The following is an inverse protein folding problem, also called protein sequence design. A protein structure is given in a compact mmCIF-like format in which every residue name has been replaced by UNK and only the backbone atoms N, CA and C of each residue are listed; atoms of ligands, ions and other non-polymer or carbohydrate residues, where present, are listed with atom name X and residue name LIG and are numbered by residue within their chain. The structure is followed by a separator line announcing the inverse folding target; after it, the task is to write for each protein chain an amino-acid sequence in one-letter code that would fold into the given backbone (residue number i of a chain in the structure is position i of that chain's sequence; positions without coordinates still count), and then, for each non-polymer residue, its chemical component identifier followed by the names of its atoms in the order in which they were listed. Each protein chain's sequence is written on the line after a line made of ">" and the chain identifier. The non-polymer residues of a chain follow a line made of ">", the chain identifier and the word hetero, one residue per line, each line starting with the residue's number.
data_IF_623478802421
#
_entry.id   IF_623478802421
#
_cell.length_a   1.000
_cell.length_b   1.000
_cell.length_c   1.000
_cell.angle_alpha   90.00
_cell.angle_beta   90.00
_cell.angle_gamma   90.00
#
_symmetry.space_group_name_H-M   'P 1'
#
loop_
_entity.id
_entity.type
_entity.pdbx_description
1 polymer ?
#
# COMPACT_ATOMS: atom_id res chain seq x y z
N UNK A 1 12.08 14.35 -5.49
CA UNK A 1 10.91 14.41 -4.72
C UNK A 1 10.09 12.88 -4.66
N UNK A 2 8.70 12.69 -5.78
CA UNK A 2 8.37 11.23 -5.77
C UNK A 2 9.34 9.83 -5.48
N UNK A 3 10.51 10.15 -6.18
CA UNK A 3 11.36 9.05 -6.53
C UNK A 3 11.86 8.66 -5.47
N UNK A 4 12.02 10.13 -4.12
CA UNK A 4 12.68 9.59 -3.02
C UNK A 4 11.44 9.06 -2.07
N UNK A 5 10.49 9.58 -2.12
CA UNK A 5 9.23 8.82 -1.65
C UNK A 5 9.24 7.49 -1.72
N UNK A 6 9.32 7.10 -3.14
CA UNK A 6 9.12 5.37 -3.99
C UNK A 6 10.41 4.39 -2.85
N UNK A 7 11.43 4.91 -3.04
CA UNK A 7 12.74 4.32 -2.56
C UNK A 7 12.41 4.18 -0.65
N UNK A 8 11.82 5.05 0.08
CA UNK A 8 12.05 4.78 1.27
C UNK A 8 10.33 4.17 1.68
N UNK A 9 9.71 4.20 1.30
CA UNK A 9 8.51 2.95 0.69
C UNK A 9 8.71 1.81 0.71
N UNK A 10 10.03 1.43 -0.14
CA UNK A 10 10.39 0.23 -0.66
C UNK A 10 11.22 0.36 0.38
N UNK A 11 11.59 0.35 1.18
CA UNK A 11 13.34 0.12 1.72
C UNK A 11 12.83 -0.82 2.89
N UNK A 12 13.73 -1.61 3.03
CA UNK A 12 13.91 -2.97 4.52
C UNK A 12 13.43 -1.89 5.89
N UNK A 13 14.03 -1.02 5.81
CA UNK A 13 14.13 -0.04 7.47
C UNK A 13 12.32 0.39 7.48
N UNK A 14 11.89 -0.46 8.00
CA UNK A 14 10.56 -0.39 8.49
C UNK A 14 10.11 1.11 9.26
N UNK A 15 11.16 1.65 10.33
CA UNK A 15 10.87 2.65 10.96
C UNK A 15 10.68 3.56 10.15
N UNK A 16 11.22 4.21 9.55
CA UNK A 16 11.74 5.30 7.99
C UNK A 16 10.11 4.95 7.35
N UNK A 17 10.36 3.93 6.85
CA UNK A 17 9.20 3.61 5.45
C UNK A 17 7.74 3.80 6.22
N UNK A 18 7.59 3.23 7.54
CA UNK A 18 6.71 3.35 8.26
C UNK A 18 5.99 5.07 9.11
N UNK A 19 6.96 5.76 9.62
CA UNK A 19 7.04 7.17 9.46
C UNK A 19 6.80 7.99 8.48
N UNK A 20 7.29 7.85 6.65
CA UNK A 20 6.94 8.58 5.59
C UNK A 20 5.40 7.94 5.27
N UNK A 21 4.90 7.19 5.30
CA UNK A 21 3.72 6.19 5.41
C UNK A 21 2.96 7.19 5.72
N UNK A 22 2.53 7.14 7.27
CA UNK A 22 1.89 7.68 8.28
C UNK A 22 1.81 9.33 7.74
N UNK A 23 2.71 10.42 6.82
CA UNK A 23 2.72 11.67 6.84
C UNK A 23 2.25 11.67 5.66
N UNK A 24 2.29 10.73 4.77
CA UNK A 24 1.47 10.81 3.94
C UNK A 24 0.49 10.56 3.61
N UNK A 25 -0.31 9.43 4.38
CA UNK A 25 -1.83 9.25 5.17
C UNK A 25 -2.46 11.04 5.88
N UNK A 26 -1.99 11.51 6.58
CA UNK A 26 -2.10 12.75 6.78
C UNK A 26 -2.52 14.02 6.21
N UNK A 27 -1.68 13.73 5.40
CA UNK A 27 -1.08 14.90 4.33
C UNK A 27 -2.72 14.42 3.41
N UNK A 28 -2.94 13.39 2.83
CA UNK A 28 -4.20 13.06 1.82
C UNK A 28 -5.39 12.74 2.60
N UNK A 29 -5.38 12.81 4.34
CA UNK A 29 -6.19 13.81 4.71
C UNK A 29 -7.29 14.90 4.50
N UNK A 30 -6.33 15.69 3.94
CA UNK A 30 -6.93 17.26 4.02
C UNK A 30 -6.55 17.46 2.66
N UNK A 31 -5.64 17.06 1.59
CA UNK A 31 -5.55 17.18 0.51
C UNK A 31 -5.27 15.91 -0.50
N UNK A 32 -5.72 16.45 -1.75
CA UNK A 32 -5.65 15.29 -2.60
C UNK A 32 -4.04 15.71 -3.59
N UNK A 33 -3.11 16.48 -3.12
CA UNK A 33 -1.62 16.44 -3.91
C UNK A 33 -0.91 15.04 -3.77
N UNK A 34 -1.62 13.84 -3.15
CA UNK A 34 -1.05 12.58 -3.24
C UNK A 34 -1.83 11.45 -4.23
N UNK A 35 -3.07 11.82 -4.75
CA UNK A 35 -3.96 10.82 -5.60
C UNK A 35 -3.12 11.01 -6.83
N UNK A 36 -2.28 12.11 -7.38
CA UNK A 36 -2.11 12.27 -8.97
C UNK A 36 -0.59 11.01 -9.06
N UNK A 37 -0.32 10.42 -7.64
CA UNK A 37 0.92 9.22 -7.51
C UNK A 37 -0.01 7.90 -7.42
N UNK A 38 -1.35 7.73 -7.47
CA UNK A 38 -1.97 6.62 -7.05
C UNK A 38 -1.09 5.52 -7.79
N UNK A 39 -0.80 5.89 -8.75
CA UNK A 39 -0.54 4.60 -9.80
C UNK A 39 0.84 4.07 -9.30
N UNK A 40 1.97 5.08 -8.87
CA UNK A 40 2.88 5.02 -8.30
C UNK A 40 2.72 3.71 -7.18
N UNK A 41 2.09 4.14 -5.98
CA UNK A 41 2.05 3.62 -5.05
C UNK A 41 1.03 1.90 -5.49
N UNK A 42 0.36 1.94 -6.39
CA UNK A 42 0.01 0.75 -7.15
C UNK A 42 1.23 -0.10 -7.61
N UNK A 43 2.25 0.03 -7.70
CA UNK A 43 3.36 -0.88 -7.95
C UNK A 43 3.79 -1.45 -6.91
N UNK A 44 3.70 -0.42 -5.86
CA UNK A 44 4.04 -1.24 -4.35
C UNK A 44 3.74 -2.45 -3.52
N UNK A 45 1.88 -2.67 -4.65
CA UNK A 45 1.35 -4.13 -4.46
C UNK A 45 2.19 -5.42 -4.90
N UNK A 46 2.92 -5.07 -6.04
CA UNK A 46 3.64 -5.66 -7.04
C UNK A 46 4.79 -6.13 -6.51
N UNK A 47 5.57 -6.53 -4.70
CA UNK A 47 7.03 -6.16 -4.47
C UNK A 47 6.39 -7.56 -3.75
N UNK A 48 8.10 -8.06 -3.71
CA UNK A 48 8.02 -9.44 -2.90
C UNK A 48 7.69 -9.35 -1.62
N UNK A 49 8.08 -7.92 -1.08
CA UNK A 49 8.02 -7.80 0.51
C UNK A 49 6.39 -7.66 0.59
N UNK A 50 5.64 -8.41 1.71
CA UNK A 50 4.53 -8.34 1.71
C UNK A 50 4.69 -6.91 2.84
N UNK A 51 5.27 -6.24 3.57
CA UNK A 51 5.46 -5.24 4.41
C UNK A 51 5.40 -4.20 3.40
N UNK A 52 5.88 -4.45 2.14
CA UNK A 52 5.84 -3.57 1.31
C UNK A 52 4.79 -3.31 0.65
N UNK A 53 4.00 -3.91 0.32
CA UNK A 53 2.86 -4.54 -0.15
C UNK A 53 1.70 -3.79 0.53
N UNK A 54 2.15 -4.34 1.91
CA UNK A 54 0.83 -3.98 2.51
C UNK A 54 0.75 -1.93 2.90
N UNK A 55 2.20 -1.41 2.55
CA UNK A 55 2.53 0.29 2.45
C UNK A 55 1.57 0.83 1.17
N UNK A 56 1.66 -0.20 -0.11
CA UNK A 56 1.41 0.41 -1.32
C UNK A 56 -0.65 0.29 -1.42
N UNK A 57 -0.88 -0.88 -0.73
CA UNK A 57 -1.80 -0.79 -0.37
C UNK A 57 -3.26 0.22 0.54
N UNK A 58 -2.33 0.34 1.60
CA UNK A 58 -2.63 1.56 2.66
C UNK A 58 -2.69 2.77 1.92
N UNK A 59 -1.28 3.24 1.03
CA UNK A 59 -1.44 4.59 0.12
C UNK A 59 -2.52 4.44 -0.76
N UNK A 60 -3.17 3.34 -1.31
CA UNK A 60 -4.18 3.27 -2.29
C UNK A 60 -5.27 3.66 -1.73
N UNK A 61 -5.86 3.18 -0.23
CA UNK A 61 -6.82 3.48 0.73
C UNK A 61 -6.98 4.83 0.90
N UNK A 62 -5.48 5.24 1.27
CA UNK A 62 -5.54 6.56 1.81
C UNK A 62 -6.23 7.78 0.70
N UNK A 63 -5.57 6.90 -1.01
CA UNK A 63 -6.19 8.26 -2.46
C UNK A 63 -7.48 7.67 -2.58
N UNK A 64 -7.89 6.63 -1.82
CA UNK A 64 -9.63 6.43 -2.08
C UNK A 64 -10.54 7.13 -2.11
N UNK A 65 -10.10 8.24 -1.32
CA UNK A 65 -11.65 9.38 -0.53
C UNK A 65 -11.48 10.70 -2.11
N UNK A 66 -10.43 10.42 -2.65
CA UNK A 66 -10.01 11.62 -4.14
C UNK A 66 -10.43 10.84 -4.87
N UNK A 67 -10.43 9.61 -5.19
CA UNK A 67 -10.80 8.73 -6.43
C UNK A 67 -12.21 8.91 -7.52
N UNK A 68 -12.32 9.70 -7.48
CA UNK A 68 -13.44 9.99 -8.77
C UNK A 68 -13.52 9.51 -10.07
N UNK A 69 -12.11 8.75 -10.36
CA UNK A 69 -12.42 7.74 -11.40
C UNK A 69 -12.19 6.52 -10.69
N UNK A 70 -11.90 6.12 -9.96
CA UNK A 70 -12.36 4.67 -9.54
C UNK A 70 -11.67 3.79 -9.81
N UNK A 71 -10.55 4.20 -9.59
CA UNK A 71 -9.04 3.42 -9.79
C UNK A 71 -8.63 2.78 -8.46
N UNK A 72 -9.12 2.53 -7.43
CA UNK A 72 -9.42 2.07 -6.39
C UNK A 72 -10.21 0.34 -6.72
N UNK A 73 -10.88 0.53 -7.31
CA UNK A 73 -12.28 -0.57 -7.47
C UNK A 73 -11.27 -1.45 -9.33
N UNK A 74 -10.12 -0.72 -9.76
CA UNK A 74 -9.76 -1.65 -10.25
C UNK A 74 -8.62 -2.33 -9.49
N UNK A 75 -8.36 -1.96 -9.21
CA UNK A 75 -7.50 -3.12 -8.33
C UNK A 75 -7.43 -4.00 -7.11
N UNK A 76 -8.59 -3.55 -6.63
CA UNK A 76 -9.49 -4.18 -5.60
C UNK A 76 -9.28 -5.63 -6.02
N UNK A 77 -9.50 -6.04 -6.81
CA UNK A 77 -9.49 -7.56 -7.63
C UNK A 77 -8.02 -8.27 -7.23
N UNK A 78 -7.26 -7.96 -7.78
CA UNK A 78 -5.65 -7.95 -7.54
C UNK A 78 -5.32 -8.19 -6.40
N UNK A 79 -5.73 -7.22 -4.92
CA UNK A 79 -5.12 -7.37 -4.00
C UNK A 79 -6.17 -8.92 -2.84
N UNK A 80 -7.36 -8.83 -3.40
CA UNK A 80 -8.03 -9.99 -2.90
C UNK A 80 -7.67 -11.34 -3.17
N UNK A 81 -6.65 -11.43 -4.62
CA UNK A 81 -6.35 -12.73 -5.00
C UNK A 81 -5.08 -12.53 -4.16
N UNK A 82 -4.08 -11.46 -3.70
CA UNK A 82 -2.98 -11.33 -2.92
C UNK A 82 -3.74 -11.87 -2.10
N UNK A 83 -4.74 -12.13 -1.12
CA UNK A 83 -4.78 -12.32 0.20
C UNK A 83 -5.32 -14.08 0.24
N UNK A 84 -5.62 -14.65 -0.77
CA UNK A 84 -6.12 -15.56 -1.22
C UNK A 84 -4.99 -16.41 -1.31
N UNK A 85 -3.69 -15.72 -1.79
CA UNK A 85 -2.52 -16.91 -2.62
C UNK A 85 -1.60 -17.14 -1.54
N UNK A 86 -1.75 -16.07 -0.55
CA UNK A 86 -0.78 -16.27 1.07
C UNK A 86 -1.18 -17.25 1.54
N UNK A 87 -0.16 -18.60 1.12
CA UNK A 87 -0.48 -19.71 1.19
C UNK A 87 -0.82 -19.56 3.01
N UNK A 88 -1.43 -20.73 3.53
CA UNK A 88 -1.74 -20.87 5.20
C UNK A 88 -0.73 -20.73 5.72
N UNK A 89 0.10 -20.03 6.15
CA UNK A 89 1.09 -20.16 7.34
C UNK A 89 0.73 -19.76 8.36
N UNK A 90 -0.98 -20.06 8.74
CA UNK A 90 -1.65 -19.59 10.01
C UNK A 90 -2.76 -21.36 9.93
N UNK A 91 -2.09 -22.66 9.89
CA UNK A 91 -2.88 -23.55 9.69
C UNK A 91 -2.14 -24.76 10.68
N UNK A 92 -0.81 -23.86 11.43
CA UNK A 92 -0.42 -24.65 12.44
C UNK A 92 -0.72 -24.39 13.80
N UNK A 93 -1.29 -23.64 14.25
CA UNK A 93 -1.39 -23.06 15.73
C UNK A 93 -2.64 -23.15 16.86
N UNK A 94 -3.73 -24.19 16.41
CA UNK A 94 -4.86 -24.60 16.68
C UNK A 94 -4.88 -26.01 17.08
N UNK A 95 -4.01 -26.72 16.80
CA UNK A 95 -4.21 -28.02 16.95
C UNK A 95 -3.42 -28.94 18.10
N UNK A 96 -3.30 -27.99 19.09
CA UNK A 96 -2.32 -28.53 20.49
C UNK A 96 -3.14 -28.11 21.68
#
# INVERSE_FOLDING_TARGET
>A
MMNDIMKVLRDKDDKKAYAMLKEIIAKSATSEEYYSYFDDFSELMNAKNSYVRIRGFTLCCAQARWDERGKLKNILPGILAQLHDDKPSIRTACLH
#
